data_IF_307431831897
#
_entry.id   IF_307431831897
#
_cell.length_a   1.000
_cell.length_b   1.000
_cell.length_c   1.000
_cell.angle_alpha   90.00
_cell.angle_beta   90.00
_cell.angle_gamma   90.00
#
_symmetry.space_group_name_H-M   'P 1'
#
loop_
_entity.id
_entity.type
_entity.pdbx_description
1 polymer ?
#
# COMPACT_ATOMS: atom_id res chain seq x y z
N UNK A 1 7.16 15.28 -3.81
CA UNK A 1 7.60 14.38 -2.28
C UNK A 1 6.68 13.42 -1.72
N UNK A 2 5.73 14.14 -1.11
CA UNK A 2 4.80 13.30 0.02
C UNK A 2 3.39 12.87 -1.40
N UNK A 3 3.41 12.90 -2.35
CA UNK A 3 2.58 12.29 -3.37
C UNK A 3 3.43 10.93 -3.91
N UNK A 4 4.68 11.17 -4.00
CA UNK A 4 5.86 9.95 -4.83
C UNK A 4 5.68 8.89 -3.48
N UNK A 5 5.62 9.78 -2.19
CA UNK A 5 5.88 8.25 -1.00
C UNK A 5 4.38 7.42 -0.58
N UNK A 6 3.00 8.53 -1.13
CA UNK A 6 1.97 7.44 -1.13
C UNK A 6 1.77 6.82 -2.20
N UNK A 7 2.13 7.17 -3.90
CA UNK A 7 2.67 5.91 -5.04
C UNK A 7 3.19 4.76 -4.65
N UNK A 8 4.41 4.97 -3.68
CA UNK A 8 4.94 3.91 -3.69
C UNK A 8 4.24 2.98 -2.22
N UNK A 9 3.83 3.75 -1.36
CA UNK A 9 3.21 2.76 -0.57
C UNK A 9 1.78 2.20 -1.17
N UNK A 10 1.01 2.83 -2.10
CA UNK A 10 -0.27 1.95 -2.41
C UNK A 10 0.40 1.14 -3.39
N UNK A 11 2.01 1.12 -3.92
CA UNK A 11 2.34 -0.25 -4.42
C UNK A 11 3.01 -1.51 -3.44
N UNK A 12 3.55 -1.21 -2.40
CA UNK A 12 3.97 -1.82 -1.12
C UNK A 12 2.89 -3.11 -0.65
N UNK A 13 1.82 -2.39 -0.76
CA UNK A 13 0.92 -3.00 0.01
C UNK A 13 0.46 -4.08 -0.65
N UNK A 14 -0.17 -4.26 -1.85
CA UNK A 14 -0.18 -5.68 -2.41
C UNK A 14 0.56 -6.42 -2.98
N UNK A 15 1.81 -5.97 -2.99
CA UNK A 15 3.45 -7.21 -2.70
C UNK A 15 3.42 -7.49 -1.67
N UNK A 16 3.67 -6.91 -0.77
CA UNK A 16 3.00 -7.42 0.69
C UNK A 16 2.70 -8.19 0.86
N UNK A 17 1.38 -8.51 0.12
CA UNK A 17 -0.08 -9.32 0.73
C UNK A 17 0.61 -10.79 -0.14
N UNK A 18 0.83 -10.76 -1.70
CA UNK A 18 1.54 -11.73 -2.36
C UNK A 18 3.17 -12.23 -2.35
N UNK A 19 3.06 -11.67 -0.91
CA UNK A 19 5.01 -11.63 -0.79
C UNK A 19 5.38 -12.89 -0.84
N UNK A 20 4.45 -14.22 -0.18
CA UNK A 20 4.86 -15.94 -0.49
C UNK A 20 4.69 -15.90 -1.90
N UNK A 21 4.09 -15.32 -3.00
CA UNK A 21 4.35 -15.69 -4.20
C UNK A 21 4.82 -14.98 -4.80
N UNK A 22 6.09 -13.86 -4.53
CA UNK A 22 6.64 -13.01 -5.19
C UNK A 22 8.06 -13.66 -5.42
N UNK A 23 8.63 -13.77 -6.94
CA UNK A 23 10.02 -14.16 -6.76
C UNK A 23 11.10 -13.60 -6.29
N UNK A 24 12.37 -13.92 -6.27
CA UNK A 24 13.62 -13.32 -5.55
C UNK A 24 13.94 -11.93 -6.02
N UNK A 25 13.67 -11.80 -6.87
CA UNK A 25 13.96 -10.58 -7.20
C UNK A 25 12.70 -9.70 -6.74
N UNK A 26 11.53 -9.69 -7.23
CA UNK A 26 10.91 -8.50 -6.33
C UNK A 26 10.39 -8.66 -5.16
N UNK A 27 11.05 -9.90 -4.52
CA UNK A 27 11.13 -9.55 -3.00
C UNK A 27 12.49 -8.34 -2.98
N UNK A 28 13.31 -8.45 -3.71
CA UNK A 28 14.55 -7.29 -3.80
C UNK A 28 13.86 -6.07 -4.10
N UNK A 29 13.36 -6.00 -5.23
CA UNK A 29 12.48 -4.90 -5.50
C UNK A 29 11.53 -4.40 -4.38
N UNK A 30 10.86 -5.45 -3.78
CA UNK A 30 9.92 -4.76 -2.80
C UNK A 30 10.69 -3.90 -1.65
N UNK A 31 11.99 -4.50 -1.06
CA UNK A 31 12.64 -4.13 0.16
C UNK A 31 13.41 -2.47 -0.79
N UNK A 32 13.31 -2.47 -2.26
CA UNK A 32 14.05 -0.90 -2.31
C UNK A 32 13.32 0.17 -2.18
N UNK A 33 11.71 -0.63 -3.23
CA UNK A 33 10.54 0.22 -2.52
C UNK A 33 10.20 0.91 -1.23
N UNK A 34 10.79 -0.04 -0.32
CA UNK A 34 9.92 -0.10 1.07
C UNK A 34 11.00 1.39 1.65
N UNK A 35 12.77 1.15 1.21
CA UNK A 35 13.58 2.23 1.46
C UNK A 35 13.52 3.53 1.08
N UNK A 36 12.93 3.58 -0.15
CA UNK A 36 12.49 4.77 -1.05
C UNK A 36 11.28 5.23 -0.24
N UNK A 37 10.21 4.53 0.15
CA UNK A 37 9.13 5.19 0.67
C UNK A 37 10.12 5.43 2.19
N UNK A 38 10.60 4.66 3.13
CA UNK A 38 10.87 5.20 3.77
C UNK A 38 12.11 6.81 3.92
N UNK A 39 12.62 6.61 2.85
CA UNK A 39 13.55 8.02 3.09
C UNK A 39 12.54 9.09 2.60
N UNK A 40 11.67 9.23 1.19
CA UNK A 40 10.62 10.28 1.32
C UNK A 40 9.92 10.68 2.47
N UNK A 41 9.38 9.96 2.56
CA UNK A 41 8.32 9.52 4.22
C UNK A 41 9.07 10.40 5.44
N UNK A 42 10.28 10.19 5.69
CA UNK A 42 11.21 10.67 6.83
C UNK A 42 11.75 11.91 6.35
N UNK A 43 11.74 12.73 5.03
CA UNK A 43 12.16 13.91 4.65
C UNK A 43 10.96 14.88 4.55
N UNK A 44 9.40 14.03 4.90
CA UNK A 44 8.40 15.06 5.31
C UNK A 44 8.48 15.74 6.21
N UNK A 45 8.05 16.94 6.11
CA UNK A 45 7.41 17.91 7.52
C UNK A 45 6.02 17.61 8.00
N UNK A 46 5.48 17.95 9.27
CA UNK A 46 4.55 17.41 9.72
C UNK A 46 3.25 17.82 9.02
N UNK A 47 3.17 18.74 8.56
CA UNK A 47 1.76 18.81 7.83
C UNK A 47 1.78 17.96 6.36
N UNK A 48 2.89 17.55 5.62
CA UNK A 48 3.12 16.65 4.71
C UNK A 48 2.68 15.33 5.05
N UNK A 49 2.91 14.77 6.32
CA UNK A 49 2.82 13.74 6.86
C UNK A 49 1.40 13.36 7.19
N UNK A 50 0.60 14.63 7.68
CA UNK A 50 -1.18 14.27 8.53
C UNK A 50 -1.64 14.39 6.86
N UNK A 51 -0.89 15.03 5.86
CA UNK A 51 -1.67 14.68 4.61
C UNK A 51 -1.63 13.19 3.84
N UNK A 52 -0.94 12.59 3.98
CA UNK A 52 -0.05 11.54 4.03
C UNK A 52 -0.66 10.44 4.15
N UNK A 53 -0.67 10.92 5.29
CA UNK A 53 -1.79 9.28 6.47
C UNK A 53 -3.17 9.84 6.27
N UNK A 54 -3.66 11.43 6.00
CA UNK A 54 -5.46 10.97 5.71
C UNK A 54 -5.66 10.42 4.00
N UNK A 55 -4.32 11.08 3.25
CA UNK A 55 -4.73 10.20 1.69
C UNK A 55 -4.39 8.77 1.71
N UNK A 56 -3.63 8.17 2.61
CA UNK A 56 -3.51 6.84 2.89
C UNK A 56 -4.80 6.36 3.62
N UNK A 57 -5.10 6.51 4.60
CA UNK A 57 -6.56 6.41 4.82
C UNK A 57 -7.50 5.69 4.38
N UNK A 58 -7.82 7.39 3.64
CA UNK A 58 -8.77 7.18 2.40
C UNK A 58 -8.82 6.08 1.79
N UNK A 59 -7.46 5.91 0.70
CA UNK A 59 -7.35 4.95 -0.27
C UNK A 59 -7.12 3.03 0.65
N UNK A 60 -6.70 3.24 1.80
CA UNK A 60 -6.84 2.27 2.32
C UNK A 60 -8.12 1.26 2.78
N UNK A 61 -9.04 2.50 3.20
CA UNK A 61 -10.56 2.08 3.18
C UNK A 61 -10.99 1.70 2.00
N UNK A 62 -10.98 2.41 0.56
CA UNK A 62 -10.95 2.04 -0.55
C UNK A 62 -10.60 0.57 -1.07
N UNK A 63 -9.44 0.44 -0.93
CA UNK A 63 -8.07 -1.03 -1.33
C UNK A 63 -8.97 -1.96 -0.12
N UNK A 64 -9.66 -1.66 0.88
CA UNK A 64 -10.60 -2.84 1.79
C UNK A 64 -11.67 -2.95 1.55
N UNK A 65 -12.36 -2.12 0.98
CA UNK A 65 -13.47 -2.43 0.43
C UNK A 65 -13.28 -2.97 -0.88
N UNK A 66 -12.52 -2.82 -1.58
CA UNK A 66 -12.34 -3.60 -2.97
C UNK A 66 -12.15 -5.07 -2.44
N UNK A 67 -11.38 -5.17 -1.89
CA UNK A 67 -10.52 -6.82 -1.52
C UNK A 67 -11.51 -7.13 -0.95
N UNK A 68 -12.54 -6.77 0.56
CA UNK A 68 -13.66 -7.66 0.61
C UNK A 68 -14.80 -7.88 -0.20
N UNK A 69 -15.28 -6.96 -1.05
CA UNK A 69 -16.26 -7.10 -2.31
C UNK A 69 -15.82 -8.33 -3.15
N UNK A 70 -14.48 -8.39 -2.95
CA UNK A 70 -14.58 -9.30 -4.06
C UNK A 70 -14.22 -10.71 -3.56
N UNK A 71 -13.89 -10.33 -2.42
CA UNK A 71 -13.99 -11.74 -1.35
C UNK A 71 -15.57 -12.08 -1.01
N UNK A 72 -16.75 -11.41 -0.95
CA UNK A 72 -18.28 -11.95 -0.82
C UNK A 72 -18.36 -12.83 -2.25
N UNK A 73 -17.91 -13.92 -2.64
CA UNK A 73 -18.69 -14.91 -2.90
C UNK A 73 -20.41 -14.68 -2.32
N UNK A 74 -21.34 -14.49 -3.28
CA UNK A 74 -22.34 -14.72 -2.66
C UNK A 74 -22.35 -16.40 -1.97
N UNK A 75 -22.72 -16.54 -1.01
CA UNK A 75 -22.90 -17.55 -0.42
C UNK A 75 -24.13 -18.07 -1.16
N UNK A 76 -23.97 -19.58 -1.76
CA UNK A 76 -25.52 -20.47 -2.06
C UNK A 76 -26.07 -20.49 -0.78
N UNK A 77 -27.04 -19.50 -0.66
CA UNK A 77 -27.97 -19.73 0.79
C UNK A 77 -29.11 -19.72 0.05
N UNK A 78 -29.66 -20.78 -1.03
CA UNK A 78 -31.17 -21.26 -0.68
C UNK A 78 -31.38 -22.63 -0.98
#
# INVERSE_FOLDING_TARGET
MKEEALKIRKKILPLKDTFEELEPHEQEELSKLQEKHDELYNALNDADRQWYDNAFSEWYAMYLDVETKIFIKPGEGC
#
